data_IF_936641084981
#
_entry.id   IF_936641084981
#
_cell.length_a   1.000
_cell.length_b   1.000
_cell.length_c   1.000
_cell.angle_alpha   90.00
_cell.angle_beta   90.00
_cell.angle_gamma   90.00
#
_symmetry.space_group_name_H-M   'P 1'
#
loop_
_entity.id
_entity.type
_entity.pdbx_description
1 polymer ?
#
# COMPACT_ATOMS: atom_id res chain seq x y z
N UNK A 1 26.01 -24.13 1.37
CA UNK A 1 24.92 -23.90 -0.07
C UNK A 1 24.22 -22.98 -0.26
N UNK A 2 23.95 -22.28 -1.48
CA UNK A 2 22.99 -20.88 -1.53
C UNK A 2 21.76 -21.49 -1.00
N UNK A 3 20.94 -20.60 -0.35
CA UNK A 3 19.72 -20.93 0.54
C UNK A 3 18.45 -20.11 -0.67
N UNK A 4 18.35 -21.31 -1.84
CA UNK A 4 17.21 -21.14 -2.86
C UNK A 4 15.73 -20.22 -2.30
N UNK A 5 16.12 -18.93 -2.59
CA UNK A 5 15.13 -17.84 -2.14
C UNK A 5 13.30 -18.85 -2.91
N UNK A 6 12.54 -18.43 -2.34
CA UNK A 6 11.31 -18.90 -2.97
C UNK A 6 10.66 -17.70 -3.85
N UNK A 7 10.65 -17.94 -4.77
CA UNK A 7 10.44 -17.62 -5.48
C UNK A 7 8.87 -16.27 -5.23
N UNK A 8 9.04 -15.32 -5.49
CA UNK A 8 7.66 -14.77 -4.88
C UNK A 8 6.37 -14.98 -6.11
N UNK A 9 6.69 -14.98 -7.12
CA UNK A 9 5.56 -15.06 -8.43
C UNK A 9 4.86 -17.05 -8.10
N UNK A 10 5.78 -17.70 -7.28
CA UNK A 10 4.94 -19.16 -7.31
C UNK A 10 4.19 -19.06 -6.20
N UNK A 11 4.57 -18.12 -4.86
CA UNK A 11 4.05 -17.90 -3.91
C UNK A 11 2.70 -17.33 -4.31
N UNK A 12 2.34 -16.20 -4.80
CA UNK A 12 1.21 -15.59 -5.52
C UNK A 12 0.31 -16.23 -6.42
N UNK A 13 1.07 -17.39 -6.98
CA UNK A 13 0.61 -18.17 -7.57
C UNK A 13 -0.75 -19.06 -7.03
N UNK A 14 0.16 -19.64 -5.87
CA UNK A 14 -0.38 -20.59 -4.92
C UNK A 14 -1.47 -19.87 -4.24
N UNK A 15 -1.28 -18.64 -3.70
CA UNK A 15 -2.37 -17.48 -2.87
C UNK A 15 -3.46 -17.69 -4.20
N UNK A 16 -3.04 -17.34 -5.40
CA UNK A 16 -4.43 -17.02 -6.24
C UNK A 16 -4.89 -18.53 -6.51
N UNK A 17 -4.43 -19.47 -6.46
CA UNK A 17 -5.15 -21.11 -6.65
C UNK A 17 -6.30 -21.27 -5.55
N UNK A 18 -5.97 -20.70 -4.14
CA UNK A 18 -6.45 -20.88 -2.89
C UNK A 18 -5.48 -21.89 -2.35
N UNK A 19 -4.61 -22.35 -2.57
CA UNK A 19 -3.03 -23.64 -1.90
C UNK A 19 -3.25 -23.73 -0.85
N UNK A 20 -4.20 -23.92 0.34
CA UNK A 20 -3.71 -23.58 1.58
C UNK A 20 -2.93 -24.81 2.24
N UNK A 21 -3.05 -25.67 1.40
CA UNK A 21 -2.42 -27.26 2.30
C UNK A 21 -0.99 -26.58 1.91
N UNK A 22 -0.40 -25.67 1.30
CA UNK A 22 1.12 -25.48 0.34
C UNK A 22 2.00 -24.92 1.91
N UNK A 23 1.21 -24.33 3.07
CA UNK A 23 1.78 -24.19 4.06
C UNK A 23 2.11 -25.42 5.13
N UNK A 24 1.79 -26.24 4.76
CA UNK A 24 2.20 -27.39 5.53
C UNK A 24 2.78 -28.32 4.80
N UNK A 25 3.35 -28.64 3.18
CA UNK A 25 4.37 -28.74 2.38
C UNK A 25 5.68 -28.20 2.51
N UNK A 26 5.70 -26.79 2.93
CA UNK A 26 6.67 -26.18 2.65
C UNK A 26 7.50 -26.42 4.00
N UNK A 27 8.75 -26.13 3.99
CA UNK A 27 9.93 -26.33 4.86
C UNK A 27 9.80 -25.22 5.73
N UNK A 28 10.28 -25.18 6.92
CA UNK A 28 10.65 -24.54 8.24
C UNK A 28 11.52 -22.81 8.16
N UNK A 29 12.18 -23.53 6.96
CA UNK A 29 13.21 -22.06 6.32
C UNK A 29 12.89 -21.54 5.01
N UNK A 30 11.89 -22.17 4.14
CA UNK A 30 10.67 -21.87 3.32
C UNK A 30 9.89 -20.74 4.11
N UNK A 31 9.43 -21.41 5.27
CA UNK A 31 8.10 -20.51 5.87
C UNK A 31 8.76 -19.15 6.36
N UNK A 32 10.00 -19.32 6.90
CA UNK A 32 10.83 -17.76 7.58
C UNK A 32 10.50 -16.95 6.64
N UNK A 33 10.87 -17.14 4.77
CA UNK A 33 11.06 -16.51 3.69
C UNK A 33 9.61 -15.80 3.42
N UNK A 34 8.84 -16.06 3.79
CA UNK A 34 7.14 -15.94 3.83
C UNK A 34 6.80 -14.44 4.55
N UNK A 35 6.80 -13.20 3.38
CA UNK A 35 6.59 -12.06 4.02
C UNK A 35 5.39 -11.40 3.81
N UNK A 36 4.81 -12.24 4.94
CA UNK A 36 3.11 -11.62 4.77
C UNK A 36 3.09 -10.65 4.69
N UNK A 37 3.34 -9.18 5.62
CA UNK A 37 3.22 -7.84 4.79
C UNK A 37 3.23 -7.55 3.57
N UNK A 38 4.33 -8.16 2.60
CA UNK A 38 4.81 -8.00 1.09
C UNK A 38 3.64 -8.78 0.23
N UNK A 39 3.25 -9.82 1.10
CA UNK A 39 2.34 -10.61 0.47
C UNK A 39 0.54 -9.92 0.13
N UNK A 40 0.54 -9.35 1.83
CA UNK A 40 -0.32 -8.46 1.37
C UNK A 40 -1.13 -7.33 0.74
N UNK A 41 0.18 -7.11 0.30
CA UNK A 41 0.20 -5.80 -0.28
C UNK A 41 0.12 -6.13 -1.75
N UNK A 42 0.77 -7.30 -2.26
CA UNK A 42 0.72 -7.70 -3.68
C UNK A 42 -0.74 -8.30 -3.47
N UNK A 43 -1.28 -8.86 -3.16
CA UNK A 43 -2.63 -9.68 -3.58
C UNK A 43 -3.91 -8.40 -3.15
N UNK A 44 -3.63 -6.76 -2.36
CA UNK A 44 -4.53 -6.22 -2.41
C UNK A 44 -4.56 -5.23 -3.95
N UNK A 45 -3.53 -5.67 -4.60
CA UNK A 45 -3.28 -5.15 -6.21
C UNK A 45 -3.40 -6.32 -6.94
N UNK A 46 -4.44 -6.02 -7.77
CA UNK A 46 -4.56 -7.41 -9.09
C UNK A 46 -4.40 -5.72 -10.47
N UNK A 47 -4.30 -6.61 -11.72
CA UNK A 47 -4.47 -6.01 -12.87
C UNK A 47 -5.64 -6.66 -13.28
N UNK A 48 -6.23 -5.60 -13.69
CA UNK A 48 -7.89 -5.84 -14.35
C UNK A 48 -9.02 -4.90 -14.49
N UNK A 49 -10.36 -5.18 -14.22
CA UNK A 49 -11.66 -4.26 -14.37
C UNK A 49 -11.37 -3.45 -12.88
N UNK A 50 -11.79 -2.13 -12.87
CA UNK A 50 -12.35 -1.34 -11.79
C UNK A 50 -12.96 -2.15 -10.49
N UNK A 51 -13.79 -3.13 -10.76
CA UNK A 51 -14.32 -4.20 -10.11
C UNK A 51 -13.99 -4.92 -9.12
N UNK A 52 -12.41 -5.79 -10.02
CA UNK A 52 -12.12 -6.75 -9.99
C UNK A 52 -10.71 -5.98 -8.83
N UNK A 53 -10.18 -4.67 -8.91
CA UNK A 53 -9.16 -4.35 -8.50
C UNK A 53 -9.78 -3.30 -6.94
N UNK A 54 -11.34 -2.63 -6.83
CA UNK A 54 -12.25 -2.51 -5.85
C UNK A 54 -12.56 -4.25 -4.59
N UNK A 55 -13.07 -4.84 -5.47
CA UNK A 55 -12.88 -6.06 -4.73
C UNK A 55 -12.04 -6.78 -4.21
N UNK A 56 -10.37 -6.50 -5.08
CA UNK A 56 -8.99 -7.38 -4.34
C UNK A 56 -9.18 -6.36 -3.00
N UNK A 57 -9.11 -5.12 -2.79
CA UNK A 57 -8.70 -4.23 -1.60
C UNK A 57 -9.58 -4.32 -0.72
N UNK A 58 -11.02 -4.55 -1.27
CA UNK A 58 -12.29 -4.88 0.06
C UNK A 58 -11.78 -6.71 0.48
N UNK A 59 -11.65 -7.39 -0.22
CA UNK A 59 -11.18 -9.00 0.38
C UNK A 59 -10.23 -8.57 1.40
N UNK A 60 -9.10 -8.26 0.80
CA UNK A 60 -7.93 -8.25 1.78
C UNK A 60 -7.73 -6.74 2.89
N UNK A 61 -8.71 -6.54 2.89
CA UNK A 61 -9.65 -5.51 4.22
C UNK A 61 -10.10 -6.33 5.11
N UNK A 62 -11.26 -7.13 4.63
CA UNK A 62 -12.07 -7.70 5.36
C UNK A 62 -11.70 -8.98 6.67
N UNK A 63 -10.88 -9.60 5.52
CA UNK A 63 -10.30 -10.98 5.70
C UNK A 63 -8.95 -11.08 6.42
N UNK A 64 -8.00 -9.74 6.06
CA UNK A 64 -6.41 -9.76 6.67
C UNK A 64 -6.34 -8.90 7.58
N UNK A 65 -6.38 -7.52 6.92
CA UNK A 65 -6.08 -6.47 7.63
C UNK A 65 -7.08 -5.86 9.01
N UNK A 66 -8.43 -6.20 8.91
CA UNK A 66 -9.20 -6.22 10.40
C UNK A 66 -8.88 -6.67 11.14
N UNK A 67 -8.09 -7.61 11.40
CA UNK A 67 -7.80 -8.31 12.12
C UNK A 67 -5.73 -8.88 12.56
N UNK A 68 -5.42 -7.71 11.87
CA UNK A 68 -3.74 -7.92 11.26
C UNK A 68 -2.86 -8.49 12.57
N UNK A 69 -3.27 -7.53 13.51
CA UNK A 69 -2.76 -7.66 15.11
C UNK A 69 -2.88 -8.92 15.74
N UNK A 70 -3.97 -9.80 15.68
CA UNK A 70 -4.12 -10.72 16.09
C UNK A 70 -3.40 -11.99 15.13
N UNK A 71 -3.80 -11.89 14.03
CA UNK A 71 -3.45 -12.74 12.85
C UNK A 71 -2.30 -12.96 13.27
N UNK A 72 -1.24 -12.25 13.13
CA UNK A 72 -0.04 -11.83 12.92
C UNK A 72 0.51 -13.26 14.14
N UNK A 73 0.16 -13.13 14.69
CA UNK A 73 0.93 -14.60 15.63
C UNK A 73 0.77 -16.03 15.46
N UNK A 74 -0.16 -16.32 14.30
CA UNK A 74 -0.61 -16.99 13.48
C UNK A 74 0.12 -17.37 12.31
N UNK A 75 1.30 -17.85 11.74
CA UNK A 75 1.43 -17.98 10.64
C UNK A 75 0.69 -18.67 9.49
N UNK A 76 0.38 -20.12 9.58
CA UNK A 76 -0.80 -20.61 9.49
C UNK A 76 -2.29 -20.16 8.77
N UNK A 77 -2.11 -19.79 9.40
CA UNK A 77 -4.08 -18.98 9.39
C UNK A 77 -3.74 -17.61 8.63
N UNK A 78 -2.40 -16.57 8.91
CA UNK A 78 -2.56 -15.82 8.00
C UNK A 78 -2.30 -16.31 6.15
N UNK A 79 -1.57 -17.52 6.50
CA UNK A 79 -1.17 -18.23 4.89
C UNK A 79 -2.60 -18.16 4.26
N UNK A 80 -3.76 -19.15 5.50
CA UNK A 80 -5.02 -19.53 4.91
C UNK A 80 -5.95 -18.09 4.72
N UNK A 81 -5.70 -17.05 4.93
CA UNK A 81 -6.55 -15.61 5.49
C UNK A 81 -5.99 -14.91 3.98
N UNK A 82 -4.43 -15.44 3.20
CA UNK A 82 -4.40 -14.45 2.10
C UNK A 82 -5.03 -15.64 1.09
N UNK A 83 -5.07 -16.61 1.05
CA UNK A 83 -5.56 -17.58 0.10
C UNK A 83 -7.06 -17.13 0.26
N UNK A 84 -7.86 -16.89 1.05
CA UNK A 84 -9.14 -16.50 0.95
C UNK A 84 -9.32 -14.92 0.72
N UNK A 85 -8.31 -14.51 0.40
CA UNK A 85 -8.32 -12.96 0.02
C UNK A 85 -8.24 -12.97 -1.57
N UNK A 86 -6.89 -13.52 -1.83
CA UNK A 86 -6.72 -13.63 -3.21
C UNK A 86 -7.18 -15.00 -3.97
N UNK A 87 -7.87 -15.74 -3.31
CA UNK A 87 -7.67 -17.34 -4.18
C UNK A 87 -9.25 -16.83 -5.21
N UNK A 88 -8.95 -16.87 -6.71
CA UNK A 88 -9.92 -16.86 -7.49
C UNK A 88 -10.03 -17.80 -8.45
N UNK A 89 -9.35 -18.80 -8.51
CA UNK A 89 -8.75 -20.19 -9.13
C UNK A 89 -7.90 -20.23 -10.36
N UNK A 90 -7.54 -18.85 -10.75
CA UNK A 90 -7.03 -18.46 -12.13
C UNK A 90 -5.61 -17.44 -11.23
N UNK A 91 -4.58 -17.78 -11.88
CA UNK A 91 -3.23 -16.87 -11.95
C UNK A 91 -3.61 -15.68 -11.92
N UNK A 92 -3.31 -14.82 -10.84
CA UNK A 92 -3.38 -12.87 -11.53
C UNK A 92 -1.79 -12.13 -11.26
N UNK A 93 -2.04 -11.30 -12.53
CA UNK A 93 -1.26 -10.37 -12.23
C UNK A 93 -1.39 -9.38 -11.37
N UNK A 94 -0.23 -9.34 -10.07
CA UNK A 94 -0.18 -8.56 -9.02
C UNK A 94 0.91 -7.51 -9.37
N UNK A 95 0.53 -5.90 -10.21
CA UNK A 95 1.65 -4.96 -9.77
C UNK A 95 2.18 -4.53 -8.49
N UNK A 96 3.42 -4.40 -8.35
CA UNK A 96 3.69 -4.01 -7.16
C UNK A 96 3.24 -1.79 -7.30
N UNK A 97 2.47 -1.53 -6.52
CA UNK A 97 2.37 -0.12 -6.25
C UNK A 97 2.89 0.52 -5.51
N UNK A 98 3.87 0.99 -5.93
CA UNK A 98 5.02 2.24 -5.38
C UNK A 98 4.15 2.85 -4.45
N UNK A 99 5.11 3.58 -3.31
CA UNK A 99 4.43 5.32 -3.07
C UNK A 99 4.95 6.12 -3.80
N UNK A 100 3.85 6.63 -3.92
CA UNK A 100 4.18 8.28 -4.48
C UNK A 100 5.25 8.83 -3.66
N UNK A 101 6.30 9.40 -4.47
CA UNK A 101 6.89 10.26 -3.24
C UNK A 101 6.25 11.42 -3.83
N UNK A 102 6.09 12.06 -2.49
CA UNK A 102 5.71 13.53 -2.26
C UNK A 102 6.76 14.29 -3.02
N UNK A 103 6.23 14.80 -3.86
CA UNK A 103 7.22 16.00 -4.99
C UNK A 103 7.32 16.78 -4.00
N UNK A 104 8.74 17.67 -4.25
CA UNK A 104 9.44 18.50 -3.12
C UNK A 104 8.36 19.91 -3.40
N UNK A 105 7.64 20.04 -4.65
CA UNK A 105 7.14 21.03 -4.89
C UNK A 105 5.93 20.96 -4.15
N UNK A 106 5.20 19.87 -3.35
CA UNK A 106 4.28 20.51 -2.69
C UNK A 106 4.79 20.64 -1.12
N UNK A 107 6.00 20.32 -0.78
CA UNK A 107 6.58 20.80 0.64
C UNK A 107 7.03 22.21 0.30
N UNK A 108 7.58 23.11 -0.35
CA UNK A 108 7.33 24.20 -0.91
C UNK A 108 6.76 24.67 -0.64
N UNK A 109 5.26 24.58 -1.30
CA UNK A 109 4.10 25.10 -0.93
C UNK A 109 2.99 25.16 0.40
N UNK A 110 3.31 23.98 1.11
CA UNK A 110 3.20 23.80 2.26
C UNK A 110 3.77 24.68 3.12
N UNK A 111 4.99 24.78 3.48
CA UNK A 111 5.48 25.71 4.25
C UNK A 111 5.14 27.15 3.39
N UNK A 112 4.97 27.77 2.54
CA UNK A 112 4.69 29.07 2.19
C UNK A 112 3.00 29.25 2.75
N UNK A 113 2.13 28.03 3.05
CA UNK A 113 0.94 27.69 3.60
C UNK A 113 0.86 27.96 5.21
N UNK A 114 1.98 27.66 5.55
CA UNK A 114 2.22 27.55 6.82
C UNK A 114 2.48 28.95 7.59
N UNK A 115 2.90 29.74 6.75
CA UNK A 115 3.62 30.93 7.31
C UNK A 115 2.70 31.45 6.63
N UNK A 116 1.68 31.92 5.82
CA UNK A 116 0.24 32.04 5.98
C UNK A 116 -0.94 31.69 7.06
N UNK A 117 -0.82 30.67 7.14
CA UNK A 117 -1.74 30.30 8.08
C UNK A 117 -1.22 29.22 9.05
N UNK A 118 -0.80 30.33 10.42
CA UNK A 118 0.26 29.62 11.22
C UNK A 118 -0.92 28.39 11.99
N UNK A 119 -1.74 28.70 12.02
CA UNK A 119 -2.63 28.16 13.13
C UNK A 119 -3.71 26.31 12.14
N UNK A 120 -3.22 26.48 11.17
CA UNK A 120 -3.77 25.34 10.27
C UNK A 120 -3.06 23.70 10.22
N UNK A 121 -3.68 22.81 10.81
CA UNK A 121 -3.13 21.43 10.76
C UNK A 121 -2.22 21.08 9.89
N UNK A 122 -1.27 20.30 9.93
CA UNK A 122 -0.48 19.83 8.24
C UNK A 122 -1.35 19.46 7.50
N UNK A 123 -2.45 18.56 7.81
CA UNK A 123 -3.14 17.82 6.95
C UNK A 123 -4.11 18.76 6.08
N UNK A 124 -4.35 19.71 6.36
CA UNK A 124 -5.65 20.72 5.76
C UNK A 124 -4.84 21.30 4.93
N UNK A 125 -3.11 21.40 5.47
CA UNK A 125 -1.91 22.53 4.66
C UNK A 125 -1.96 21.94 3.58
N UNK A 126 -1.34 20.74 3.73
CA UNK A 126 -1.46 19.03 2.56
C UNK A 126 -2.62 19.65 1.45
N UNK A 127 -3.35 19.26 2.05
CA UNK A 127 -4.93 19.38 1.39
C UNK A 127 -4.57 21.00 0.39
N UNK A 128 -4.70 21.91 1.13
CA UNK A 128 -4.82 22.93 0.91
C UNK A 128 -3.65 23.42 -0.63
N UNK A 129 -2.34 22.93 -0.21
CA UNK A 129 -1.33 22.99 -1.33
C UNK A 129 -1.78 21.97 -2.81
N UNK A 130 -2.24 20.97 -2.13
CA UNK A 130 -3.05 19.66 -3.83
C UNK A 130 -4.02 20.50 -3.72
N UNK A 131 -4.89 21.43 -3.77
CA UNK A 131 -5.61 21.54 -4.58
C UNK A 131 -6.00 23.60 -5.49
N UNK A 132 -4.50 24.02 -4.79
CA UNK A 132 -4.25 25.23 -5.21
C UNK A 132 -2.65 24.96 -6.21
N UNK A 133 -2.69 25.68 -7.39
CA UNK A 133 -1.86 26.21 -8.60
C UNK A 133 -0.67 26.80 -7.57
N UNK A 134 0.05 27.02 -7.74
CA UNK A 134 1.75 27.60 -7.41
C UNK A 134 1.13 28.87 -7.83
N UNK A 135 0.43 29.89 -8.95
CA UNK A 135 -0.08 30.84 -9.11
C UNK A 135 -1.22 31.46 -7.91
N UNK A 136 -1.43 30.90 -7.46
CA UNK A 136 -2.64 31.35 -6.16
C UNK A 136 -2.10 31.35 -5.15
N UNK A 137 -0.74 30.39 -4.93
CA UNK A 137 -0.41 30.14 -3.50
C UNK A 137 0.35 31.48 -3.68
N UNK A 138 1.51 31.68 -4.70
CA UNK A 138 2.15 33.17 -4.81
C UNK A 138 1.08 34.39 -4.60
N UNK A 139 0.21 34.73 -4.97
CA UNK A 139 -0.49 35.65 -4.97
C UNK A 139 -1.02 35.90 -3.66
N UNK A 140 -1.30 34.20 -3.31
CA UNK A 140 -1.87 34.50 -1.34
C UNK A 140 -0.52 35.14 -0.88
N UNK A 141 1.07 34.78 -0.69
CA UNK A 141 1.79 35.18 -0.10
C UNK A 141 2.01 36.63 -0.47
N UNK A 142 1.93 37.16 -1.23
CA UNK A 142 2.18 38.55 -2.04
C UNK A 142 1.28 39.49 -1.24
N UNK A 143 -0.28 38.76 -0.67
CA UNK A 143 -0.91 39.48 -0.18
C UNK A 143 -0.95 39.49 1.05
N UNK A 144 -0.03 38.34 1.54
CA UNK A 144 0.54 38.75 3.00
C UNK A 144 1.86 38.86 3.53
N UNK A 145 2.74 39.77 2.44
CA UNK A 145 3.99 40.23 2.60
C UNK A 145 4.75 38.96 2.66
N UNK A 146 4.46 37.78 2.04
CA UNK A 146 5.21 37.04 2.66
C UNK A 146 6.04 36.93 1.22
N UNK A 147 7.65 36.80 1.34
CA UNK A 147 8.41 35.97 0.10
C UNK A 147 7.99 34.25 -0.40
N UNK A 148 7.71 34.12 -1.12
CA UNK A 148 7.60 32.93 -1.87
C UNK A 148 8.73 32.43 -2.69
N UNK A 149 9.54 31.94 -2.41
CA UNK A 149 10.48 30.86 -3.13
C UNK A 149 9.84 30.06 -3.36
N UNK A 150 8.90 29.79 -4.22
CA UNK A 150 8.25 28.28 -4.94
C UNK A 150 9.32 27.70 -5.95
#
# INVERSE_FOLDING_TARGET
MAQQKLPIKDVLAAIDMGAKNVWDEITDEERKQVGFWLLNRYISSVKGSRDNQELAVFKTNEYYNKNYMVVSKHQKLQWQLLCMSGGTGCIEYHPWIGFKKKTQDNNKLVKVLEQVHPHMKQDELELLASMSTKADIKKLAEDHNIEAKL
#
